data_IF_681737047051
#
_entry.id   IF_681737047051
#
_cell.length_a   1.000
_cell.length_b   1.000
_cell.length_c   1.000
_cell.angle_alpha   90.00
_cell.angle_beta   90.00
_cell.angle_gamma   90.00
#
_symmetry.space_group_name_H-M   'P 1'
#
loop_
_entity.id
_entity.type
_entity.pdbx_description
1 polymer ?
#
# COMPACT_ATOMS: atom_id res chain seq x y z
N UNK A 1 10.43 -19.19 2.56
CA UNK A 1 10.01 -19.58 0.70
C UNK A 1 9.33 -18.59 0.29
N UNK A 2 8.35 -18.25 0.79
CA UNK A 2 7.59 -17.25 0.59
C UNK A 2 8.53 -15.66 0.24
N UNK A 3 9.41 -15.29 1.31
CA UNK A 3 10.13 -14.30 0.94
C UNK A 3 10.86 -14.84 -0.07
N UNK A 4 11.86 -15.71 -0.94
CA UNK A 4 12.41 -15.84 -1.91
C UNK A 4 11.42 -15.97 -3.55
N UNK A 5 10.33 -16.54 -3.09
CA UNK A 5 9.50 -15.91 -3.94
C UNK A 5 9.06 -14.87 -4.29
N UNK A 6 8.92 -14.10 -3.41
CA UNK A 6 8.86 -12.68 -3.73
C UNK A 6 9.75 -11.86 -4.48
N UNK A 7 11.02 -12.03 -3.55
CA UNK A 7 11.99 -11.41 -4.11
C UNK A 7 12.10 -11.92 -5.45
N UNK A 8 11.99 -13.09 -6.38
CA UNK A 8 12.59 -13.57 -7.50
C UNK A 8 11.52 -12.75 -8.26
N UNK A 9 9.93 -12.58 -7.73
CA UNK A 9 8.61 -11.88 -8.86
C UNK A 9 8.91 -10.55 -8.83
N UNK A 10 9.76 -9.76 -7.72
CA UNK A 10 10.16 -8.51 -7.97
C UNK A 10 11.09 -7.99 -8.65
N UNK A 11 12.00 -8.96 -8.55
CA UNK A 11 13.52 -8.91 -9.83
C UNK A 11 13.03 -8.81 -11.18
N UNK A 12 12.19 -9.79 -11.19
CA UNK A 12 11.57 -10.29 -12.96
C UNK A 12 10.69 -8.77 -13.25
N UNK A 13 10.10 -8.59 -12.61
CA UNK A 13 9.22 -6.95 -12.68
C UNK A 13 10.20 -5.59 -12.92
N UNK A 14 11.31 -5.74 -12.06
CA UNK A 14 12.10 -4.84 -11.96
C UNK A 14 12.99 -4.80 -13.53
N UNK A 15 13.35 -5.79 -13.94
CA UNK A 15 13.84 -6.52 -15.02
C UNK A 15 13.30 -6.25 -16.40
N UNK A 16 12.07 -6.77 -15.92
CA UNK A 16 11.49 -6.50 -17.02
C UNK A 16 10.90 -5.34 -18.04
N UNK A 17 10.24 -4.26 -16.83
CA UNK A 17 10.10 -2.95 -16.86
C UNK A 17 11.63 -2.54 -17.42
N UNK A 18 12.53 -2.65 -16.77
CA UNK A 18 13.98 -2.02 -17.32
C UNK A 18 14.47 -1.95 -18.66
N UNK A 19 14.60 -3.30 -19.27
CA UNK A 19 14.61 -3.91 -20.36
C UNK A 19 13.74 -3.47 -21.34
N UNK A 20 12.53 -3.18 -20.95
CA UNK A 20 11.58 -2.47 -22.09
C UNK A 20 11.45 -1.05 -22.18
N UNK A 21 11.59 -0.43 -21.21
CA UNK A 21 11.89 1.04 -21.32
C UNK A 21 12.83 1.50 -21.64
N UNK A 22 14.12 0.77 -21.63
CA UNK A 22 15.14 0.97 -22.10
C UNK A 22 15.31 0.90 -24.03
N UNK A 23 14.34 -0.61 -24.13
CA UNK A 23 14.31 -1.04 -25.53
C UNK A 23 13.46 -0.13 -26.24
N UNK A 24 12.06 0.06 -25.93
CA UNK A 24 10.93 0.92 -26.37
C UNK A 24 10.70 2.06 -26.28
N UNK A 25 11.45 2.72 -25.27
CA UNK A 25 10.71 4.63 -24.78
C UNK A 25 12.08 5.16 -25.27
N UNK A 26 11.94 6.08 -26.74
CA UNK A 26 12.63 7.26 -26.68
C UNK A 26 13.53 7.92 -25.11
N UNK A 27 14.99 7.95 -25.59
CA UNK A 27 15.31 8.79 -24.66
C UNK A 27 14.88 10.17 -24.28
N UNK A 28 14.49 11.08 -25.48
CA UNK A 28 13.75 11.99 -25.01
C UNK A 28 12.73 12.23 -23.95
N UNK A 29 11.70 10.76 -23.52
CA UNK A 29 10.32 10.44 -23.22
C UNK A 29 11.20 10.57 -21.44
N UNK A 30 12.12 9.41 -21.43
CA UNK A 30 13.17 9.57 -20.23
C UNK A 30 12.65 10.45 -19.15
N UNK A 31 13.79 12.00 -20.36
CA UNK A 31 14.06 12.64 -19.35
C UNK A 31 12.83 14.20 -19.47
N UNK A 32 11.26 13.87 -20.32
CA UNK A 32 10.24 14.03 -19.53
C UNK A 32 9.38 13.77 -18.90
N UNK A 33 9.55 12.59 -18.48
CA UNK A 33 8.41 12.12 -17.26
C UNK A 33 9.20 12.29 -16.21
N UNK A 34 10.26 12.52 -16.02
CA UNK A 34 11.63 12.89 -14.95
C UNK A 34 11.42 14.13 -14.29
N UNK A 35 11.34 14.82 -15.50
CA UNK A 35 10.92 16.42 -15.03
C UNK A 35 9.62 16.75 -14.79
N UNK A 36 8.72 15.85 -15.19
CA UNK A 36 7.16 15.81 -14.93
C UNK A 36 7.15 15.52 -12.86
N UNK A 37 8.03 15.17 -13.01
CA UNK A 37 8.04 15.06 -10.70
C UNK A 37 8.22 15.91 -10.35
N UNK A 38 9.07 17.33 -10.85
CA UNK A 38 8.92 18.68 -11.03
C UNK A 38 8.21 19.68 -11.44
N UNK A 39 7.44 19.01 -12.31
CA UNK A 39 6.12 20.03 -12.52
C UNK A 39 5.14 20.42 -11.71
N UNK A 40 4.71 21.27 -10.79
CA UNK A 40 3.55 21.71 -10.27
C UNK A 40 2.72 22.52 -10.83
N UNK A 41 1.18 22.44 -10.08
CA UNK A 41 -0.14 22.78 -10.74
C UNK A 41 -0.83 22.80 -12.11
N UNK A 42 -0.06 21.83 -12.85
CA UNK A 42 -0.85 21.68 -14.30
C UNK A 42 -2.06 20.36 -13.79
N UNK A 43 -2.94 20.65 -13.63
CA UNK A 43 -4.16 19.76 -13.44
C UNK A 43 -5.18 20.01 -14.98
N UNK A 44 -5.02 18.92 -16.01
CA UNK A 44 -5.39 18.94 -17.20
C UNK A 44 -7.00 19.31 -17.25
N UNK A 45 -7.48 19.77 -17.71
CA UNK A 45 -9.07 20.49 -18.48
C UNK A 45 -9.36 19.23 -18.27
N UNK A 46 -10.87 18.93 -17.75
CA UNK A 46 -11.76 17.83 -18.03
C UNK A 46 -11.08 16.29 -16.85
N UNK A 47 -10.05 16.51 -16.12
CA UNK A 47 -9.72 15.73 -14.96
C UNK A 47 -10.94 14.93 -14.35
N UNK A 48 -11.10 13.59 -14.25
CA UNK A 48 -11.81 12.84 -13.43
C UNK A 48 -10.95 12.80 -12.06
N UNK A 49 -11.50 13.88 -11.58
CA UNK A 49 -11.24 13.86 -9.95
C UNK A 49 -11.85 12.59 -9.18
N UNK A 50 -12.30 11.46 -9.72
CA UNK A 50 -12.48 10.22 -9.58
C UNK A 50 -11.22 9.38 -9.54
N UNK A 51 -10.45 9.42 -10.51
CA UNK A 51 -9.52 9.02 -11.35
C UNK A 51 -8.30 9.64 -10.40
N UNK A 52 -8.11 11.23 -10.08
CA UNK A 52 -6.66 11.38 -9.82
C UNK A 52 -6.98 10.92 -8.33
N UNK A 53 -8.15 11.31 -7.41
CA UNK A 53 -8.27 10.86 -6.19
C UNK A 53 -7.86 9.30 -6.11
N UNK A 54 -8.45 8.42 -6.94
CA UNK A 54 -7.87 7.09 -6.93
C UNK A 54 -6.37 6.40 -6.88
N UNK A 55 -5.89 7.67 -7.90
CA UNK A 55 -4.30 7.36 -8.08
C UNK A 55 -3.41 8.06 -6.98
N UNK A 56 -3.68 9.02 -6.12
CA UNK A 56 -3.26 9.79 -5.27
C UNK A 56 -3.18 8.98 -3.89
N UNK A 57 -4.55 8.26 -3.61
CA UNK A 57 -4.82 7.35 -2.80
C UNK A 57 -4.27 6.06 -2.83
N UNK A 58 -3.56 5.51 -4.15
CA UNK A 58 -3.15 4.43 -4.52
C UNK A 58 -1.44 4.20 -4.26
N UNK A 59 -0.80 5.72 -4.66
CA UNK A 59 0.66 5.91 -4.08
C UNK A 59 0.70 5.49 -2.93
N UNK A 60 2.06 4.93 -2.78
CA UNK A 60 2.79 4.09 -1.49
C UNK A 60 2.17 3.86 -0.55
N UNK A 61 1.58 2.45 -1.26
CA UNK A 61 0.95 1.39 -0.04
C UNK A 61 -0.19 2.06 0.57
N UNK A 62 -1.46 2.57 -0.22
CA UNK A 62 -1.93 3.38 0.56
C UNK A 62 -2.93 2.55 1.80
N UNK A 63 -3.06 3.75 2.68
CA UNK A 63 -3.61 2.89 3.23
C UNK A 63 -3.82 2.18 4.92
N UNK A 64 -4.61 1.15 4.95
CA UNK A 64 -4.33 -0.03 5.45
C UNK A 64 -3.16 -0.74 5.25
N UNK A 65 -2.53 -0.46 3.94
CA UNK A 65 -1.13 -0.81 4.02
C UNK A 65 -0.05 -0.57 4.87
N UNK A 66 0.48 0.94 5.51
CA UNK A 66 0.75 1.70 6.30
C UNK A 66 0.63 0.90 7.83
N UNK A 67 -0.52 0.56 8.19
CA UNK A 67 -1.01 -0.28 9.55
C UNK A 67 -0.77 -1.38 9.35
N UNK A 68 -0.74 -2.42 8.58
CA UNK A 68 -0.55 -3.88 8.72
C UNK A 68 1.03 -3.87 8.29
N UNK A 69 1.56 -3.25 7.97
CA UNK A 69 3.14 -3.13 7.94
C UNK A 69 4.04 -3.01 9.27
N UNK A 70 3.54 -2.69 10.32
CA UNK A 70 3.92 -2.37 11.22
C UNK A 70 3.56 -3.97 12.36
N UNK A 71 2.82 -4.91 11.38
CA UNK A 71 2.27 -6.11 12.26
C UNK A 71 3.73 -6.84 11.78
N UNK A 72 3.65 -6.57 10.31
CA UNK A 72 5.23 -7.68 9.86
C UNK A 72 6.08 -7.31 10.28
N UNK A 73 6.66 -5.96 10.89
CA UNK A 73 7.81 -5.52 11.76
C UNK A 73 7.76 -5.83 13.16
N UNK A 74 6.85 -6.17 13.90
CA UNK A 74 6.41 -7.00 15.12
C UNK A 74 6.22 -8.46 14.74
N UNK A 75 5.74 -9.05 13.82
CA UNK A 75 6.38 -10.63 13.38
C UNK A 75 7.52 -10.86 13.27
N UNK A 76 8.13 -9.81 12.94
CA UNK A 76 9.84 -10.10 11.99
C UNK A 76 10.76 -9.78 13.99
N UNK A 77 9.92 -9.60 15.02
CA UNK A 77 10.34 -9.51 16.13
C UNK A 77 11.31 -7.84 16.31
N UNK A 78 10.98 -7.00 15.21
CA UNK A 78 11.65 -5.64 15.59
C UNK A 78 11.09 -5.05 16.83
N UNK A 79 12.21 -4.23 17.63
CA UNK A 79 12.04 -3.45 19.19
C UNK A 79 11.08 -4.76 19.80
N UNK A 80 10.06 -4.01 20.75
CA UNK A 80 9.43 -4.79 21.24
C UNK A 80 8.38 -6.35 20.26
N UNK A 81 8.51 -5.88 19.39
CA UNK A 81 7.82 -7.23 18.93
C UNK A 81 8.40 -8.74 19.42
N UNK A 82 10.26 -8.38 19.74
CA UNK A 82 10.22 -9.43 20.25
C UNK A 82 10.03 -10.23 21.21
N UNK A 83 9.10 -9.36 22.28
CA UNK A 83 8.63 -9.76 23.46
C UNK A 83 7.43 -9.69 23.50
N UNK A 84 6.40 -9.25 22.66
CA UNK A 84 4.95 -9.27 22.76
C UNK A 84 4.57 -10.40 21.86
N UNK A 85 5.20 -10.81 20.73
CA UNK A 85 5.31 -12.40 20.25
C UNK A 85 4.93 -11.80 18.99
N UNK A 86 4.19 -12.78 17.70
CA UNK A 86 3.81 -12.86 16.59
C UNK A 86 2.44 -13.59 16.36
N UNK A 87 1.71 -13.28 14.91
CA UNK A 87 0.71 -14.11 14.44
C UNK A 87 1.48 -15.41 13.95
N UNK A 88 1.48 -16.85 14.49
CA UNK A 88 1.99 -17.63 13.36
C UNK A 88 1.33 -17.72 12.27
N UNK A 89 2.45 -18.07 11.18
CA UNK A 89 1.94 -18.85 9.70
C UNK A 89 1.13 -20.09 10.00
N UNK A 90 0.34 -19.60 8.83
CA UNK A 90 -0.40 -20.97 8.64
C UNK A 90 0.22 -22.39 8.01
N UNK A 91 1.08 -22.67 7.81
CA UNK A 91 2.07 -23.48 7.36
C UNK A 91 3.39 -23.72 8.33
N UNK A 92 2.90 -24.62 9.30
CA UNK A 92 3.56 -25.52 10.29
C UNK A 92 5.01 -24.60 10.44
N UNK A 93 4.75 -23.64 11.60
CA UNK A 93 5.52 -22.97 13.04
C UNK A 93 5.83 -22.90 14.03
N UNK A 94 6.42 -23.09 14.75
CA UNK A 94 6.29 -22.74 16.12
C UNK A 94 5.07 -22.05 16.66
N UNK A 95 4.82 -22.76 17.73
CA UNK A 95 3.61 -21.86 18.70
C UNK A 95 4.06 -20.49 19.57
N UNK A 96 3.98 -19.68 18.21
CA UNK A 96 4.34 -18.07 19.23
C UNK A 96 3.37 -17.89 19.71
N UNK A 97 3.33 -17.12 20.99
CA UNK A 97 2.45 -16.84 22.07
C UNK A 97 2.17 -15.38 21.73
N UNK A 98 1.04 -14.81 20.91
CA UNK A 98 1.04 -13.63 20.62
C UNK A 98 0.27 -12.80 22.32
N UNK A 99 1.01 -12.00 22.71
CA UNK A 99 0.57 -11.24 24.14
C UNK A 99 -0.77 -10.42 23.68
N UNK A 100 -1.74 -10.24 25.37
CA UNK A 100 -2.80 -10.11 25.07
C UNK A 100 -2.44 -8.17 25.17
N UNK A 101 -1.37 -7.87 25.54
CA UNK A 101 -1.15 -6.14 25.53
C UNK A 101 0.48 -6.01 25.24
N UNK A 102 0.69 -4.79 24.64
CA UNK A 102 1.72 -4.86 24.13
C UNK A 102 2.66 -4.39 25.41
N UNK A 103 3.97 -4.12 25.10
CA UNK A 103 5.13 -3.97 26.15
C UNK A 103 5.50 -2.58 25.70
N UNK A 104 6.11 -1.71 26.72
CA UNK A 104 6.44 -0.67 26.58
C UNK A 104 7.68 -0.51 27.71
N UNK A 105 9.33 -0.34 26.71
CA UNK A 105 10.71 0.34 27.52
C UNK A 105 10.10 0.84 28.74
N UNK A 106 11.16 0.91 29.33
CA UNK A 106 11.44 2.40 29.94
C UNK A 106 12.25 3.60 29.48
N UNK A 107 11.94 4.29 29.14
CA UNK A 107 12.56 5.46 28.67
C UNK A 107 13.34 5.88 29.60
N UNK A 108 13.23 6.09 30.30
CA UNK A 108 14.44 6.52 31.37
C UNK A 108 16.18 6.38 31.41
N UNK A 109 16.14 4.84 31.21
CA UNK A 109 17.17 4.05 31.16
C UNK A 109 17.89 4.36 29.64
N UNK A 110 19.24 5.24 29.25
CA UNK A 110 19.95 5.43 28.64
C UNK A 110 20.16 4.53 27.13
N UNK A 111 20.63 3.11 27.72
CA UNK A 111 20.88 2.00 26.57
C UNK A 111 19.21 1.68 25.92
N UNK A 112 18.20 1.71 26.57
CA UNK A 112 16.64 1.85 25.71
C UNK A 112 16.71 2.70 24.87
N UNK A 113 17.16 3.56 25.32
CA UNK A 113 16.94 4.91 24.49
C UNK A 113 18.04 4.96 23.12
N UNK A 114 19.01 4.58 23.20
CA UNK A 114 19.88 4.63 22.45
C UNK A 114 19.64 3.52 21.32
N UNK A 115 18.89 2.06 21.73
CA UNK A 115 18.37 0.77 20.97
C UNK A 115 16.90 1.35 20.20
N UNK A 116 16.30 2.35 20.87
CA UNK A 116 14.95 2.60 19.89
C UNK A 116 15.76 4.25 19.01
N UNK A 117 16.67 4.16 19.43
CA UNK A 117 17.20 5.40 17.92
C UNK A 117 17.75 4.86 16.98
N UNK A 118 18.70 3.63 17.23
CA UNK A 118 19.17 2.69 16.13
C UNK A 118 17.88 2.44 15.20
N UNK A 119 16.91 1.59 16.48
CA UNK A 119 15.93 1.23 15.50
C UNK A 119 15.14 1.71 14.81
N UNK A 120 15.24 3.26 14.99
CA UNK A 120 14.36 4.29 14.42
C UNK A 120 15.37 4.87 13.08
N UNK A 121 16.43 4.27 13.26
CA UNK A 121 17.65 4.84 11.80
C UNK A 121 17.34 3.34 11.06
N UNK A 122 17.37 2.16 11.12
CA UNK A 122 16.66 1.01 10.16
C UNK A 122 15.48 1.67 9.66
N UNK A 123 14.52 1.56 10.45
CA UNK A 123 13.47 1.58 10.44
C UNK A 123 13.17 3.18 9.36
N UNK A 124 13.72 3.72 9.30
CA UNK A 124 14.05 5.10 8.36
C UNK A 124 14.48 4.94 7.54
N UNK A 125 16.05 3.93 7.02
CA UNK A 125 16.64 3.66 5.87
C UNK A 125 15.42 2.66 5.04
N UNK A 126 15.23 1.59 5.85
CA UNK A 126 14.33 0.79 4.73
C UNK A 126 12.87 1.16 4.45
N UNK A 127 12.03 2.03 5.37
CA UNK A 127 10.72 2.56 4.91
C UNK A 127 10.98 3.85 4.17
N UNK A 128 11.78 4.58 4.77
CA UNK A 128 11.79 6.32 4.13
C UNK A 128 12.93 5.87 2.78
N UNK A 129 13.93 5.32 2.79
CA UNK A 129 14.97 5.24 1.47
C UNK A 129 14.12 4.14 0.67
N UNK A 130 14.57 3.17 1.39
CA UNK A 130 14.63 1.69 0.40
C UNK A 130 13.39 1.57 -0.46
N UNK A 131 12.12 1.76 0.61
CA UNK A 131 10.69 1.18 0.21
C UNK A 131 10.35 2.84 -0.60
N UNK A 132 10.29 4.08 -0.25
CA UNK A 132 10.28 5.15 -0.96
C UNK A 132 10.87 5.39 -2.41
N UNK A 133 11.80 5.08 -2.47
CA UNK A 133 12.70 4.77 -3.59
C UNK A 133 12.74 4.08 -4.79
N UNK A 134 12.00 2.70 -4.47
CA UNK A 134 11.22 1.45 -4.96
C UNK A 134 9.62 1.84 -5.34
N UNK A 135 8.94 2.53 -4.59
CA UNK A 135 7.77 2.78 -4.69
C UNK A 135 7.63 3.90 -6.14
N UNK A 136 8.84 5.20 -5.92
CA UNK A 136 8.94 5.92 -7.15
C UNK A 136 9.60 5.55 -8.30
N UNK A 137 10.59 4.58 -8.36
CA UNK A 137 11.06 3.57 -9.63
C UNK A 137 9.62 2.98 -9.94
N UNK A 138 9.40 2.06 -9.27
CA UNK A 138 7.87 1.30 -10.20
C UNK A 138 7.38 1.88 -10.56
N UNK A 139 6.32 3.37 -10.00
CA UNK A 139 5.74 3.89 -10.28
C UNK A 139 6.17 4.97 -11.78
N UNK A 140 6.97 5.43 -11.87
CA UNK A 140 8.09 5.93 -12.67
C UNK A 140 8.49 5.10 -14.03
N UNK A 141 8.79 4.21 -13.87
CA UNK A 141 8.85 2.83 -14.96
C UNK A 141 7.91 2.59 -15.77
N UNK A 142 6.60 2.23 -14.69
CA UNK A 142 5.31 2.00 -15.14
C UNK A 142 4.48 3.25 -15.99
N UNK A 143 4.95 4.07 -15.28
CA UNK A 143 4.48 5.65 -16.25
C UNK A 143 5.06 5.52 -17.81
N UNK A 144 6.77 5.74 -17.76
CA UNK A 144 7.34 5.63 -18.82
C UNK A 144 7.22 4.71 -19.84
N UNK A 145 7.02 3.42 -19.77
CA UNK A 145 6.38 2.53 -20.65
C UNK A 145 5.16 3.02 -21.48
N UNK A 146 4.21 2.91 -20.42
CA UNK A 146 2.84 3.24 -21.21
C UNK A 146 2.98 4.48 -21.89
N UNK A 147 3.74 5.79 -21.19
CA UNK A 147 3.63 7.03 -22.06
C UNK A 147 4.69 6.75 -23.33
N UNK A 148 5.24 5.82 -23.41
CA UNK A 148 6.29 5.48 -24.51
C UNK A 148 5.41 4.75 -25.84
N UNK A 149 4.49 4.00 -25.13
CA UNK A 149 3.63 2.90 -25.97
C UNK A 149 3.00 3.00 -26.19
N UNK A 150 1.68 4.33 -25.64
CA UNK A 150 0.54 4.19 -25.71
C UNK A 150 0.21 5.65 -26.18
N UNK A 151 -0.43 6.23 -27.60
CA UNK A 151 -0.69 6.75 -27.82
C UNK A 151 -1.13 8.19 -27.38
N UNK A 152 -1.43 9.06 -27.06
CA UNK A 152 -1.95 10.58 -26.39
C UNK A 152 -2.97 10.31 -26.65
N UNK A 153 -3.88 10.31 -26.03
CA UNK A 153 -5.60 11.02 -26.09
C UNK A 153 -6.32 9.72 -26.59
N UNK A 154 -5.68 7.99 -25.70
CA UNK A 154 -6.16 6.93 -26.18
C UNK A 154 -6.94 6.98 -24.56
N UNK A 155 -8.50 6.47 -24.91
CA UNK A 155 -9.54 6.42 -23.97
C UNK A 155 -9.10 4.85 -23.51
N UNK A 156 -8.79 5.20 -22.10
CA UNK A 156 -7.99 3.67 -21.52
C UNK A 156 -9.13 3.65 -20.45
N UNK A 157 -10.11 2.37 -21.56
CA UNK A 157 -11.81 2.01 -20.11
C UNK A 157 -11.74 0.47 -20.18
N UNK A 158 -12.66 0.28 -19.63
CA UNK A 158 -13.14 -1.16 -19.70
C UNK A 158 -12.73 -2.58 -18.95
N UNK A 159 -12.65 -3.30 -18.83
CA UNK A 159 -11.68 -4.81 -18.50
C UNK A 159 -10.87 -4.87 -18.70
N UNK A 160 -10.52 -4.33 -20.39
CA UNK A 160 -9.30 -4.39 -20.80
C UNK A 160 -7.97 -3.30 -20.41
N UNK A 161 -8.58 -2.56 -19.19
CA UNK A 161 -7.05 -0.77 -18.90
C UNK A 161 -6.06 -1.50 -18.56
N UNK A 162 -5.97 -2.65 -18.36
CA UNK A 162 -4.88 -3.39 -18.08
C UNK A 162 -3.64 -3.92 -18.97
N UNK A 163 -4.64 -4.65 -19.90
CA UNK A 163 -4.15 -5.52 -21.40
C UNK A 163 -4.00 -4.39 -22.62
N UNK A 164 -4.37 -2.81 -22.46
CA UNK A 164 -3.44 -2.32 -23.20
C UNK A 164 -2.13 -1.70 -23.47
N UNK A 165 -1.15 -1.75 -22.25
CA UNK A 165 0.01 -2.01 -22.44
C UNK A 165 0.78 -3.12 -23.46
N UNK A 166 -0.17 -4.83 -22.93
CA UNK A 166 0.44 -5.46 -24.02
C UNK A 166 0.02 -5.73 -25.25
N UNK A 167 -1.35 -5.18 -25.53
CA UNK A 167 -1.64 -5.06 -26.72
C UNK A 167 -0.90 -4.21 -27.75
N UNK A 168 -0.37 -3.31 -27.24
CA UNK A 168 0.43 -2.15 -27.84
C UNK A 168 2.00 -3.30 -27.99
N UNK A 169 2.11 -3.36 -26.53
CA UNK A 169 3.80 -4.51 -27.30
C UNK A 169 3.96 -5.28 -27.89
N UNK A 170 2.38 -6.18 -28.35
CA UNK A 170 2.06 -6.64 -29.63
C UNK A 170 2.62 -6.40 -31.10
N UNK A 171 2.29 -5.26 -30.74
CA UNK A 171 2.59 -5.00 -32.47
C UNK A 171 4.05 -4.93 -32.65
N UNK A 172 4.87 -5.04 -31.76
CA UNK A 172 6.64 -4.70 -32.15
C UNK A 172 6.46 -6.63 -32.31
N UNK A 173 6.15 -7.25 -31.47
CA UNK A 173 6.79 -8.34 -31.10
C UNK A 173 5.81 -9.46 -30.38
N UNK A 174 4.58 -10.65 -30.96
CA UNK A 174 3.83 -10.92 -30.46
C UNK A 174 3.71 -11.79 -29.25
N UNK A 175 4.79 -12.58 -28.94
CA UNK A 175 5.11 -13.08 -27.59
C UNK A 175 5.14 -11.67 -26.35
N UNK A 176 5.60 -10.40 -26.52
CA UNK A 176 5.60 -9.59 -25.70
C UNK A 176 4.39 -9.33 -25.07
N UNK A 177 2.82 -9.73 -26.29
CA UNK A 177 1.34 -9.81 -25.43
C UNK A 177 1.46 -10.66 -24.15
N UNK A 178 2.09 -11.54 -23.65
CA UNK A 178 1.87 -12.81 -23.04
C UNK A 178 2.89 -12.08 -21.90
N UNK A 179 4.26 -11.68 -21.90
CA UNK A 179 5.33 -11.21 -21.36
C UNK A 179 4.75 -10.17 -20.63
N UNK A 180 3.93 -9.38 -21.31
CA UNK A 180 3.22 -7.91 -20.36
C UNK A 180 2.19 -8.34 -19.76
N UNK A 181 1.68 -9.36 -20.32
CA UNK A 181 0.32 -9.55 -19.05
C UNK A 181 0.69 -10.60 -17.69
N UNK A 182 1.94 -11.48 -17.91
CA UNK A 182 2.42 -12.29 -17.06
C UNK A 182 2.91 -11.03 -16.29
N UNK A 183 4.01 -10.75 -16.44
CA UNK A 183 4.40 -9.63 -15.74
C UNK A 183 3.22 -8.43 -15.22
N UNK A 184 2.04 -8.11 -15.79
CA UNK A 184 1.09 -7.19 -14.91
C UNK A 184 0.44 -8.44 -13.93
N UNK A 185 0.14 -9.40 -14.23
CA UNK A 185 -0.44 -10.46 -13.54
C UNK A 185 0.51 -10.72 -11.89
N UNK A 186 2.04 -10.47 -12.29
CA UNK A 186 2.85 -11.01 -10.83
C UNK A 186 2.56 -9.46 -10.43
N UNK A 187 2.58 -8.13 -10.82
CA UNK A 187 2.35 -6.92 -9.97
C UNK A 187 0.93 -7.10 -9.30
N UNK A 188 0.10 -7.64 -9.75
CA UNK A 188 -1.14 -7.62 -9.27
C UNK A 188 -1.59 -8.62 -8.03
N UNK A 189 -1.07 -9.53 -8.89
CA UNK A 189 -0.55 -11.20 -7.58
C UNK A 189 -0.10 -10.89 -6.45
N UNK A 190 1.36 -10.12 -6.52
CA UNK A 190 1.87 -9.50 -5.68
C UNK A 190 1.35 -8.71 -4.33
N UNK A 191 0.68 -7.80 -4.89
CA UNK A 191 -0.62 -7.13 -4.08
C UNK A 191 -1.80 -7.57 -3.51
N UNK A 192 -2.41 -8.43 -4.34
CA UNK A 192 -4.01 -8.97 -4.18
C UNK A 192 -3.19 -10.12 -2.09
N UNK A 193 -1.92 -10.67 -2.32
CA UNK A 193 -1.45 -11.24 -1.45
C UNK A 193 -0.77 -10.69 -0.10
N UNK A 194 -0.33 -9.36 -0.33
CA UNK A 194 0.22 -8.42 0.85
C UNK A 194 -1.59 -8.17 1.37
N UNK A 195 -2.66 -7.63 0.27
CA UNK A 195 -3.55 -7.18 0.60
C UNK A 195 -4.43 -7.93 1.68
N UNK A 196 -4.18 -8.98 1.19
CA UNK A 196 -5.21 -10.20 1.95
C UNK A 196 -4.67 -10.97 2.88
N UNK A 197 -3.62 -10.94 3.55
CA UNK A 197 -2.39 -11.12 4.74
C UNK A 197 -2.39 -9.88 6.11
N UNK A 198 -2.42 -8.68 5.13
CA UNK A 198 -2.39 -7.52 6.29
C UNK A 198 -3.95 -7.40 6.57
N UNK A 199 -5.23 -7.41 5.63
CA UNK A 199 -6.49 -7.37 6.17
C UNK A 199 -6.65 -8.37 7.33
N UNK A 200 -6.27 -9.58 6.86
CA UNK A 200 -6.63 -10.90 7.81
C UNK A 200 -5.68 -10.76 9.27
N UNK A 201 -4.68 -10.25 9.21
CA UNK A 201 -3.98 -9.60 10.28
C UNK A 201 -4.38 -8.40 11.21
N UNK A 202 -5.25 -7.41 10.79
CA UNK A 202 -5.63 -6.33 11.30
C UNK A 202 -6.88 -6.91 12.32
N UNK A 203 -7.41 -7.85 11.35
CA UNK A 203 -8.81 -8.31 11.49
C UNK A 203 -8.65 -9.00 12.80
N UNK A 204 -7.75 -9.62 12.72
CA UNK A 204 -7.06 -11.11 13.85
C UNK A 204 -6.60 -9.84 15.31
N UNK A 205 -5.73 -8.49 14.54
CA UNK A 205 -5.01 -8.11 16.13
C UNK A 205 -5.95 -7.46 17.08
N UNK A 206 -7.09 -6.94 15.85
CA UNK A 206 -8.03 -6.22 16.56
C UNK A 206 -9.34 -6.85 17.49
N UNK A 207 -9.75 -7.90 16.93
CA UNK A 207 -10.94 -9.28 17.82
C UNK A 207 -9.60 -9.64 18.81
N UNK A 208 -8.42 -9.68 19.06
CA UNK A 208 -7.85 -10.67 19.77
C UNK A 208 -7.62 -9.29 21.04
N UNK A 209 -7.00 -8.14 20.81
CA UNK A 209 -6.51 -7.19 21.32
C UNK A 209 -8.49 -6.59 22.25
N UNK A 210 -9.36 -6.72 21.79
CA UNK A 210 -10.32 -6.29 21.93
C UNK A 210 -11.72 -7.09 22.70
N UNK A 211 -11.49 -7.88 22.62
CA UNK A 211 -12.59 -9.06 22.92
C UNK A 211 -11.93 -10.79 23.79
N UNK A 212 -12.43 -11.30 24.91
CA UNK A 212 -11.71 -12.18 25.65
C UNK A 212 -12.43 -13.03 25.23
N UNK A 213 -13.25 -13.40 24.02
CA UNK A 213 -13.92 -14.63 24.15
C UNK A 213 -12.59 -15.74 23.01
N UNK A 214 -12.08 -14.92 22.28
CA UNK A 214 -10.93 -15.94 21.63
C UNK A 214 -10.01 -16.20 22.12
N UNK A 215 -9.73 -15.94 23.26
CA UNK A 215 -8.31 -16.80 24.17
C UNK A 215 -8.71 -17.76 25.16
N UNK A 216 -10.10 -17.76 25.49
CA UNK A 216 -10.93 -19.30 26.27
C UNK A 216 -10.83 -20.55 25.10
N UNK A 217 -10.16 -20.13 23.70
CA UNK A 217 -10.90 -21.30 22.65
C UNK A 217 -9.17 -22.15 22.58
N UNK A 218 -8.75 -23.47 21.99
CA UNK A 218 -7.64 -23.74 22.22
C UNK A 218 -6.72 -23.30 20.95
N UNK A 219 -7.38 -22.65 20.22
CA UNK A 219 -7.07 -22.29 19.19
C UNK A 219 -7.44 -20.85 18.46
N UNK A 220 -7.67 -20.43 19.41
CA UNK A 220 -8.73 -18.83 19.24
C UNK A 220 -8.37 -17.57 18.10
N UNK A 221 -6.72 -17.95 18.17
CA UNK A 221 -6.04 -16.74 17.90
C UNK A 221 -5.84 -17.59 16.01
N UNK A 222 -5.75 -18.48 15.79
CA UNK A 222 -5.91 -19.11 14.74
C UNK A 222 -7.30 -19.35 14.01
N UNK A 223 -8.77 -20.02 14.73
CA UNK A 223 -9.77 -19.55 14.32
C UNK A 223 -10.28 -18.65 13.86
N UNK A 224 -10.18 -17.05 14.50
CA UNK A 224 -10.18 -16.18 14.25
C UNK A 224 -9.73 -15.71 13.09
N UNK A 225 -7.94 -15.51 12.82
CA UNK A 225 -7.57 -15.68 11.63
C UNK A 225 -8.16 -16.24 10.28
N UNK A 226 -8.21 -17.36 10.54
CA UNK A 226 -9.22 -17.99 9.41
C UNK A 226 -10.75 -17.93 9.00
N UNK A 227 -11.29 -17.17 10.35
CA UNK A 227 -12.54 -17.12 9.70
C UNK A 227 -12.49 -15.32 9.29
N UNK A 228 -11.65 -14.51 9.63
CA UNK A 228 -11.48 -13.53 8.29
C UNK A 228 -10.84 -13.64 7.03
N UNK A 229 -10.19 -14.78 6.94
CA UNK A 229 -9.85 -15.28 5.38
C UNK A 229 -10.74 -15.37 4.70
N UNK A 230 -11.93 -16.54 5.85
CA UNK A 230 -13.36 -17.29 4.77
C UNK A 230 -13.82 -16.13 4.48
N UNK A 231 -14.01 -14.72 4.84
CA UNK A 231 -14.82 -13.61 4.72
C UNK A 231 -14.64 -12.75 4.23
N UNK A 232 -13.06 -12.75 3.77
CA UNK A 232 -12.25 -12.12 2.83
C UNK A 232 -12.57 -12.82 1.67
N UNK A 233 -12.06 -14.09 1.60
CA UNK A 233 -12.25 -14.87 0.34
C UNK A 233 -13.80 -14.70 0.00
N UNK A 234 -14.86 -15.55 0.67
CA UNK A 234 -16.42 -14.94 0.46
C UNK A 234 -17.11 -13.87 0.14
N UNK A 235 -16.49 -12.94 0.33
CA UNK A 235 -16.74 -11.49 0.00
C UNK A 235 -15.87 -11.08 -1.43
N UNK A 236 -14.85 -11.19 -1.72
CA UNK A 236 -14.12 -11.43 -3.01
C UNK A 236 -14.96 -11.97 -3.89
N UNK A 237 -15.64 -13.41 -3.64
CA UNK A 237 -16.27 -13.76 -5.04
C UNK A 237 -18.06 -12.92 -5.07
N UNK A 238 -18.29 -12.60 -3.80
CA UNK A 238 -20.00 -11.67 -4.43
C UNK A 238 -19.08 -10.06 -5.15
N UNK A 239 -18.24 -9.81 -4.83
CA UNK A 239 -17.42 -8.57 -5.20
C UNK A 239 -17.34 -8.12 -6.79
N UNK A 240 -16.61 -9.36 -7.04
CA UNK A 240 -16.09 -9.38 -8.12
C UNK A 240 -17.13 -9.35 -9.41
N UNK A 241 -18.77 -9.66 -9.04
CA UNK A 241 -20.10 -9.72 -9.46
C UNK A 241 -20.79 -8.67 -9.89
N UNK A 242 -20.25 -7.61 -9.06
CA UNK A 242 -21.01 -6.63 -8.66
C UNK A 242 -20.97 -5.26 -9.69
N UNK A 243 -19.55 -5.30 -9.93
CA UNK A 243 -18.91 -3.94 -11.12
C UNK A 243 -17.76 -4.75 -11.51
N UNK A 244 -17.78 -3.54 -13.00
CA UNK A 244 -16.69 -3.68 -13.87
C UNK A 244 -15.45 -3.44 -12.60
N UNK A 245 -13.98 -4.30 -12.99
CA UNK A 245 -12.70 -4.22 -12.09
C UNK A 245 -12.04 -2.50 -11.71
N UNK A 246 -11.98 -1.96 -13.37
CA UNK A 246 -11.21 -0.71 -13.04
C UNK A 246 -12.59 0.19 -12.17
N UNK A 247 -13.73 -0.01 -11.64
CA UNK A 247 -15.09 0.76 -11.01
C UNK A 247 -14.72 0.30 -9.68
N UNK A 248 -14.32 -1.11 -9.62
CA UNK A 248 -14.10 -1.54 -7.88
C UNK A 248 -12.63 -1.63 -7.56
N UNK A 249 -11.95 -0.84 -8.30
CA UNK A 249 -10.51 -0.27 -8.47
C UNK A 249 -10.84 0.76 -7.71
N UNK A 250 -11.09 2.28 -8.78
CA UNK A 250 -10.98 2.94 -8.13
C UNK A 250 -12.15 3.64 -6.83
N UNK A 251 -13.14 2.65 -6.27
CA UNK A 251 -14.27 2.89 -5.44
C UNK A 251 -12.73 2.30 -4.42
N UNK A 252 -12.60 1.14 -4.41
CA UNK A 252 -11.65 0.85 -3.55
C UNK A 252 -10.26 2.06 -3.11
N UNK A 253 -10.03 2.61 -3.93
CA UNK A 253 -8.57 3.74 -4.29
C UNK A 253 -9.38 4.93 -3.29
N UNK A 254 -10.47 5.63 -4.22
CA UNK A 254 -10.98 6.79 -2.96
C UNK A 254 -11.30 6.44 -1.80
N UNK A 255 -12.05 5.30 -1.36
CA UNK A 255 -11.92 4.74 0.05
C UNK A 255 -11.05 4.76 0.64
N UNK A 256 -9.31 4.42 0.21
CA UNK A 256 -8.31 4.55 0.55
C UNK A 256 -7.83 6.22 0.98
N UNK A 257 -8.08 6.90 0.20
CA UNK A 257 -8.14 8.18 0.58
C UNK A 257 -8.50 8.88 2.09
N UNK A 258 -9.90 8.02 2.18
CA UNK A 258 -10.91 8.61 3.57
C UNK A 258 -10.48 7.78 4.82
N UNK A 259 -9.45 6.62 4.73
CA UNK A 259 -9.07 6.34 5.98
C UNK A 259 -7.38 6.63 6.07
N UNK A 260 -6.51 7.52 4.67
CA UNK A 260 -5.84 8.09 5.12
C UNK A 260 -5.81 9.23 5.48
N UNK A 261 -6.82 9.95 5.84
CA UNK A 261 -7.26 11.01 6.41
C UNK A 261 -7.87 10.48 8.28
N UNK A 262 -9.04 9.41 8.24
CA UNK A 262 -8.45 9.05 9.57
C UNK A 262 -7.54 8.55 9.98
N UNK A 263 -6.73 8.24 9.61
CA UNK A 263 -5.63 7.50 9.79
C UNK A 263 -4.32 8.45 10.40
N UNK A 264 -4.26 9.76 9.62
CA UNK A 264 -3.37 10.34 9.98
C UNK A 264 -3.78 11.55 10.86
N UNK A 265 -4.97 11.48 11.29
CA UNK A 265 -5.71 11.56 13.03
C UNK A 265 -4.69 11.34 13.81
N UNK A 266 -5.72 9.95 13.67
CA UNK A 266 -5.46 9.20 14.95
C UNK A 266 -4.03 8.95 15.35
N UNK A 267 -2.78 9.39 14.25
CA UNK A 267 -1.59 8.88 14.54
C UNK A 267 -1.51 10.21 15.12
N UNK A 268 -1.72 11.15 14.78
CA UNK A 268 -1.46 12.65 15.31
C UNK A 268 -1.39 12.52 17.20
N UNK A 269 -2.72 11.95 16.99
CA UNK A 269 -3.37 12.15 18.20
C UNK A 269 -2.93 10.90 19.58
N UNK A 270 -3.13 9.95 18.77
CA UNK A 270 -1.89 9.04 18.79
C UNK A 270 -0.15 9.04 20.08
N UNK A 271 0.59 9.83 18.91
CA UNK A 271 1.91 9.86 18.96
C UNK A 271 1.73 10.89 19.91
N UNK A 272 1.13 12.10 20.14
CA UNK A 272 1.42 13.18 20.77
C UNK A 272 0.90 13.28 22.13
N UNK A 273 -0.61 12.19 22.37
CA UNK A 273 -1.36 12.05 23.60
C UNK A 273 -0.47 11.29 24.40
N UNK A 274 -0.49 9.41 23.44
CA UNK A 274 0.04 8.43 24.98
C UNK A 274 1.08 8.33 24.38
N UNK A 275 2.08 8.42 23.83
CA UNK A 275 3.51 8.64 23.46
C UNK A 275 4.17 8.99 24.86
N UNK A 276 5.44 8.38 25.69
CA UNK A 276 5.92 9.58 26.43
C UNK A 276 6.26 10.67 25.82
N UNK A 277 6.96 11.60 26.81
CA UNK A 277 7.62 13.14 25.78
C UNK A 277 8.74 12.87 25.22
N UNK A 278 9.84 12.29 25.62
CA UNK A 278 11.08 11.54 25.02
C UNK A 278 10.78 10.91 23.60
N UNK A 279 9.35 10.01 23.26
CA UNK A 279 9.07 9.01 22.24
C UNK A 279 8.75 9.71 21.02
N UNK A 280 8.29 11.07 21.75
CA UNK A 280 7.37 11.88 20.61
C UNK A 280 7.83 12.22 19.23
N UNK A 281 6.71 12.42 17.95
CA UNK A 281 8.11 12.67 16.88
C UNK A 281 8.11 14.02 16.99
N UNK A 282 8.86 14.45 15.72
CA UNK A 282 9.63 15.74 15.75
C UNK A 282 8.36 16.10 15.06
N UNK A 283 8.45 17.69 15.61
CA UNK A 283 7.31 18.36 14.82
C UNK A 283 6.84 18.40 13.39
N UNK A 284 8.12 18.35 12.23
CA UNK A 284 8.30 17.86 10.74
C UNK A 284 7.15 16.99 10.40
N UNK A 285 7.49 16.04 11.49
CA UNK A 285 6.29 14.60 10.95
C UNK A 285 5.11 14.97 11.41
N UNK A 286 4.95 15.81 12.69
CA UNK A 286 2.88 16.23 12.74
C UNK A 286 3.03 17.03 12.11
N UNK A 287 3.88 17.80 11.11
CA UNK A 287 3.29 18.71 10.12
C UNK A 287 2.78 18.15 8.76
N UNK A 288 3.81 16.93 8.71
CA UNK A 288 3.12 15.97 6.93
C UNK A 288 2.34 15.37 7.70
N UNK A 289 1.97 14.75 8.56
CA UNK A 289 0.70 14.34 8.89
C UNK A 289 -0.66 14.91 8.73
N UNK A 290 -0.54 16.42 9.05
CA UNK A 290 -1.57 17.12 8.88
C UNK A 290 -1.36 17.03 7.34
N UNK A 291 -0.31 18.09 6.50
CA UNK A 291 -0.51 17.85 5.17
C UNK A 291 -1.26 16.90 4.44
N UNK A 292 -0.44 15.57 4.79
CA UNK A 292 -1.80 14.43 3.99
C UNK A 292 -3.12 14.29 5.08
N UNK A 293 -3.43 14.47 5.92
CA UNK A 293 -4.99 14.76 6.46
C UNK A 293 -6.04 15.38 5.24
N UNK A 294 -4.90 16.59 5.24
CA UNK A 294 -5.48 18.08 4.42
C UNK A 294 -6.23 17.72 2.78
N UNK A 295 -4.28 17.03 2.74
CA UNK A 295 -4.70 16.59 0.82
C UNK A 295 -5.58 15.52 0.53
N UNK A 296 -5.56 14.67 1.56
CA UNK A 296 -6.52 13.26 1.30
C UNK A 296 -8.05 14.06 1.66
N UNK A 297 -8.04 14.39 2.37
CA UNK A 297 -9.66 14.89 2.65
C UNK A 297 -10.38 15.97 1.28
N UNK A 298 -9.48 16.97 1.11
CA UNK A 298 -9.72 17.58 -0.15
C UNK A 298 -10.01 16.61 -1.51
N UNK A 299 -9.72 15.31 -1.67
CA UNK A 299 -10.28 14.49 -2.70
C UNK A 299 -11.40 13.28 -2.52
N UNK A 300 -11.52 13.62 -1.09
CA UNK A 300 -12.75 12.95 -0.46
C UNK A 300 -13.72 13.91 -0.65
N UNK A 301 -13.34 14.98 -0.28
CA UNK A 301 -14.36 16.32 -0.38
C UNK A 301 -14.67 16.68 -2.00
N UNK A 302 -13.92 16.92 -2.70
CA UNK A 302 -14.58 16.53 -3.66
C UNK A 302 -14.69 15.38 -4.66
N UNK A 303 -14.96 14.44 -4.04
CA UNK A 303 -15.55 13.06 -4.79
C UNK A 303 -17.18 13.11 -4.03
N UNK A 304 -17.33 13.73 -2.63
CA UNK A 304 -18.48 13.45 -2.46
C UNK A 304 -19.78 14.63 -2.98
N UNK A 305 -18.61 15.93 -2.98
CA UNK A 305 -19.55 16.70 -3.78
C UNK A 305 -19.93 16.31 -5.16
N UNK A 306 -19.01 15.54 -5.72
CA UNK A 306 -19.02 15.52 -7.30
C UNK A 306 -20.36 14.32 -7.67
N UNK A 307 -20.63 13.93 -6.58
CA UNK A 307 -21.62 12.44 -6.44
C UNK A 307 -22.88 13.18 -5.84
N UNK A 308 -22.84 14.14 -4.71
CA UNK A 308 -24.19 15.00 -4.30
C UNK A 308 -24.70 16.54 -5.41
N UNK A 309 -23.71 16.58 -6.18
CA UNK A 309 -24.01 17.66 -7.43
C UNK A 309 -23.90 18.85 -6.77
N UNK A 310 -23.35 19.25 -5.18
CA UNK A 310 -22.67 20.28 -4.63
C UNK A 310 -21.71 20.80 -4.67
N UNK A 311 -20.99 20.24 -5.99
CA UNK A 311 -19.48 20.40 -5.97
C UNK A 311 -19.11 20.63 -7.51
N UNK A 312 -19.23 21.42 -8.47
CA UNK A 312 -19.02 21.27 -9.94
C UNK A 312 -17.73 22.17 -9.75
N UNK A 313 -16.78 21.90 -9.78
CA UNK A 313 -15.45 22.47 -10.40
C UNK A 313 -15.57 22.35 -12.07
N UNK A 314 -15.59 23.23 -12.82
CA UNK A 314 -15.19 23.37 -13.76
C UNK A 314 -13.56 23.21 -14.69
#
# INVERSE_FOLDING_TARGET
MLEKVSTAIVLWIAIFLLIFNIAFVPAGTWWRVFLGLFEFGVIPKGADWLLLGAFAAHSGAGRLGNVWTASWMRDKGFGMGSIVGAIPSAIKGKEIALSKIGSIFDPTKEHNMRAWKEWWKYLWVDQGIVWAIGCVLGMYLCVLIAVGIIPAGTKITGLAAGAYQAEYMAKFWKPLWFLALFTGFWILWGTQLAVMDGYVRTVTDIIWSTTEKPHRWKYGQRTVYYLALLIFVAWGCIAINLAAPMMLLMIGANMAGFIFVVGSIHLLVLNNKYLPKPLRPSLWRNIMLIISAVFFAFFVIALVGKQTGWWTIK
#
